data_IF_430111720336
#
_entry.id   IF_430111720336
#
_cell.length_a   1.000
_cell.length_b   1.000
_cell.length_c   1.000
_cell.angle_alpha   90.00
_cell.angle_beta   90.00
_cell.angle_gamma   90.00
#
_symmetry.space_group_name_H-M   'P 1'
#
loop_
_entity.id
_entity.type
_entity.pdbx_description
1 polymer ?
#
# COMPACT_ATOMS: atom_id res chain seq x y z
N UNK A 1 16.64 29.81 -24.01
CA UNK A 1 15.78 30.36 -23.00
C UNK A 1 14.30 29.15 -22.75
N UNK A 2 13.81 29.01 -24.54
CA UNK A 2 13.11 28.20 -24.74
C UNK A 2 13.34 26.86 -24.34
N UNK A 3 14.32 25.97 -24.43
CA UNK A 3 14.48 24.54 -23.79
C UNK A 3 14.53 24.13 -22.36
N UNK A 4 14.79 25.46 -21.34
CA UNK A 4 14.77 25.55 -19.76
C UNK A 4 13.32 25.75 -19.65
N UNK A 5 12.52 26.28 -20.16
CA UNK A 5 10.86 26.44 -20.35
C UNK A 5 10.04 24.85 -20.53
N UNK A 6 10.89 24.11 -21.68
CA UNK A 6 10.32 22.81 -21.60
C UNK A 6 10.81 21.92 -20.53
N UNK A 7 12.33 21.91 -20.02
CA UNK A 7 12.71 21.10 -19.23
C UNK A 7 11.93 21.17 -17.77
N UNK A 8 11.53 23.05 -17.37
CA UNK A 8 10.65 22.78 -16.33
C UNK A 8 9.33 22.08 -16.10
N UNK A 9 8.94 22.76 -17.40
CA UNK A 9 7.38 21.98 -17.65
C UNK A 9 7.39 20.23 -17.81
N UNK A 10 8.50 19.46 -18.17
CA UNK A 10 8.67 18.15 -17.88
C UNK A 10 8.52 17.43 -16.68
N UNK A 11 9.30 18.58 -15.72
CA UNK A 11 9.76 18.12 -14.28
C UNK A 11 8.05 18.28 -13.09
N UNK A 12 7.59 19.54 -13.81
CA UNK A 12 6.31 19.26 -13.33
C UNK A 12 5.28 18.67 -13.85
N UNK A 13 5.34 17.84 -14.88
CA UNK A 13 4.07 16.83 -15.25
C UNK A 13 4.60 15.79 -14.77
N UNK A 14 6.05 15.26 -14.49
CA UNK A 14 6.37 13.79 -13.83
C UNK A 14 6.42 13.89 -12.14
N UNK A 15 6.24 15.17 -11.55
CA UNK A 15 5.94 15.08 -10.10
C UNK A 15 4.49 15.57 -9.88
N UNK A 16 3.57 15.96 -11.01
CA UNK A 16 2.10 16.52 -10.87
C UNK A 16 0.95 15.01 -10.78
N UNK A 17 2.18 13.58 -11.20
CA UNK A 17 0.95 12.24 -10.96
C UNK A 17 0.80 11.83 -9.46
N UNK A 18 1.16 12.68 -8.31
CA UNK A 18 0.52 12.06 -7.04
C UNK A 18 -0.19 13.22 -6.38
N UNK A 19 -1.42 13.91 -6.45
CA UNK A 19 -1.93 14.53 -5.94
C UNK A 19 -3.53 14.51 -6.21
N UNK A 20 -3.86 13.30 -6.69
CA UNK A 20 -5.49 13.72 -7.19
C UNK A 20 -6.30 12.34 -7.06
N UNK A 21 -7.12 12.08 -5.79
CA UNK A 21 -7.79 10.71 -5.52
C UNK A 21 -6.85 10.12 -5.10
N UNK A 22 -6.28 10.02 -4.01
CA UNK A 22 -6.00 9.08 -2.64
C UNK A 22 -7.41 8.87 -2.29
N UNK A 23 -8.74 7.63 -3.15
CA UNK A 23 -9.85 7.57 -2.34
C UNK A 23 -9.74 7.16 -0.62
N UNK A 24 -10.25 7.72 0.16
CA UNK A 24 -10.51 7.03 1.20
C UNK A 24 -9.82 5.43 1.49
N UNK A 25 -10.23 4.95 0.42
CA UNK A 25 -9.75 3.33 0.45
C UNK A 25 -8.01 3.25 0.18
N UNK A 26 -7.20 3.91 -0.48
CA UNK A 26 -6.54 4.13 -1.51
C UNK A 26 -5.56 4.55 -0.62
N UNK A 27 -5.88 5.55 0.33
CA UNK A 27 -5.07 6.28 1.10
C UNK A 27 -4.83 5.28 2.39
N UNK A 28 -6.15 4.70 2.88
CA UNK A 28 -5.95 3.33 3.52
C UNK A 28 -5.18 2.43 3.86
N UNK A 29 -4.83 1.83 2.15
CA UNK A 29 -4.22 0.69 1.21
C UNK A 29 -2.70 1.18 2.03
N UNK A 30 -2.32 2.40 1.42
CA UNK A 30 -1.25 3.17 1.17
C UNK A 30 -0.44 2.87 2.84
N UNK A 31 -1.43 3.51 3.79
CA UNK A 31 -0.88 3.32 4.91
C UNK A 31 -0.70 2.26 5.44
N UNK A 32 -1.76 1.08 5.29
CA UNK A 32 -1.12 0.21 5.82
C UNK A 32 -0.53 -0.87 5.44
N UNK A 33 -0.15 -0.71 3.81
CA UNK A 33 1.11 -1.56 3.27
C UNK A 33 2.33 -0.77 3.75
N UNK A 34 2.60 0.36 4.10
CA UNK A 34 3.61 1.34 4.38
C UNK A 34 4.30 1.04 5.87
N UNK A 35 2.92 0.62 6.83
CA UNK A 35 3.30 0.17 8.30
C UNK A 35 3.46 -1.96 7.95
N UNK A 36 3.06 -2.79 7.18
CA UNK A 36 3.28 -3.96 6.74
C UNK A 36 4.64 -3.86 6.36
N UNK A 37 5.12 -3.45 5.57
CA UNK A 37 6.70 -3.30 5.14
C UNK A 37 7.99 -3.12 6.07
N UNK A 38 7.34 -2.53 7.14
CA UNK A 38 8.09 -2.05 8.58
C UNK A 38 8.04 -2.39 9.65
N UNK A 39 7.30 -3.60 8.96
CA UNK A 39 7.51 -5.07 9.97
C UNK A 39 7.77 -6.69 9.06
N UNK A 40 8.40 -6.73 7.83
CA UNK A 40 8.71 -7.34 7.01
C UNK A 40 10.04 -8.50 8.00
N UNK A 41 10.62 -7.48 8.34
CA UNK A 41 11.73 -8.10 8.79
C UNK A 41 11.78 -8.82 10.17
N UNK A 42 10.93 -8.82 10.62
CA UNK A 42 9.99 -9.43 11.80
C UNK A 42 9.21 -11.02 11.28
N UNK A 43 9.35 -11.24 9.67
CA UNK A 43 8.54 -12.20 8.97
C UNK A 43 7.31 -12.22 9.01
N UNK A 44 6.53 -13.18 8.61
CA UNK A 44 5.40 -13.23 8.65
C UNK A 44 4.30 -13.53 9.71
N UNK A 45 5.28 -13.54 11.33
CA UNK A 45 4.26 -13.46 12.86
C UNK A 45 4.59 -11.78 12.79
N UNK A 46 5.67 -11.24 12.78
CA UNK A 46 5.07 -9.69 12.81
C UNK A 46 4.17 -8.96 11.87
N UNK A 47 3.78 -9.42 10.50
CA UNK A 47 2.85 -9.33 9.42
C UNK A 47 1.76 -9.66 10.11
N UNK A 48 1.33 -10.67 10.73
CA UNK A 48 0.12 -11.54 11.10
C UNK A 48 -0.49 -10.80 12.18
N UNK A 49 0.76 -10.38 12.94
CA UNK A 49 0.55 -9.63 14.17
C UNK A 49 -0.41 -8.33 14.24
N UNK A 50 0.43 -7.68 13.24
CA UNK A 50 -0.09 -6.30 12.66
C UNK A 50 -1.52 -6.03 12.35
N UNK A 51 -1.89 -7.12 11.29
CA UNK A 51 -3.09 -6.91 9.86
C UNK A 51 -4.11 -7.94 11.39
N UNK A 52 -3.54 -8.60 12.39
CA UNK A 52 -4.77 -8.83 13.02
C UNK A 52 -5.39 -7.74 14.06
N UNK A 53 -4.35 -7.15 14.47
CA UNK A 53 -4.95 -5.73 15.07
C UNK A 53 -5.59 -4.82 14.68
N UNK A 54 -5.15 -4.68 13.03
CA UNK A 54 -6.17 -3.93 12.25
C UNK A 54 -7.60 -4.36 11.79
N UNK A 55 -7.63 -5.68 11.92
CA UNK A 55 -8.76 -6.24 11.64
C UNK A 55 -9.80 -5.71 12.71
N UNK A 56 -9.02 -6.02 14.01
CA UNK A 56 -10.08 -5.58 14.87
C UNK A 56 -10.44 -4.65 15.64
N UNK A 57 -9.51 -3.28 14.40
CA UNK A 57 -10.46 -1.89 14.31
C UNK A 57 -11.33 -1.50 13.07
N UNK A 58 -11.83 -2.49 12.14
CA UNK A 58 -12.98 -2.37 11.41
C UNK A 58 -13.70 -3.22 12.03
N UNK A 59 -14.93 -3.25 12.80
CA UNK A 59 -15.65 -3.87 13.62
C UNK A 59 -16.84 -4.63 12.25
N UNK A 60 -17.27 -3.45 11.11
CA UNK A 60 -18.09 -4.26 10.17
C UNK A 60 -17.29 -5.65 9.66
N UNK A 61 -16.06 -5.55 9.25
CA UNK A 61 -15.60 -6.48 8.04
C UNK A 61 -14.46 -7.37 9.07
N UNK A 62 -14.28 -7.22 10.21
CA UNK A 62 -13.30 -7.69 10.78
C UNK A 62 -13.02 -9.00 11.19
N UNK A 63 -13.88 -9.96 10.64
CA UNK A 63 -14.25 -11.16 10.76
C UNK A 63 -13.57 -11.85 9.08
N UNK A 64 -14.04 -11.35 7.70
CA UNK A 64 -13.68 -11.44 6.67
C UNK A 64 -12.05 -10.76 6.53
N UNK A 65 -11.68 -9.80 7.14
CA UNK A 65 -10.08 -9.55 7.13
C UNK A 65 -9.16 -10.29 7.79
N UNK A 66 -9.71 -11.00 9.27
CA UNK A 66 -8.80 -11.75 9.67
C UNK A 66 -9.05 -13.08 8.58
N UNK A 67 -9.94 -13.72 7.68
CA UNK A 67 -9.71 -14.47 6.94
C UNK A 67 -8.63 -14.50 6.16
N UNK A 68 -8.52 -13.53 5.51
CA UNK A 68 -8.05 -13.04 4.27
C UNK A 68 -6.66 -13.11 4.86
N UNK A 69 -6.35 -12.46 5.95
CA UNK A 69 -5.09 -12.75 6.80
C UNK A 69 -4.73 -14.13 6.67
N UNK A 70 -5.48 -15.04 7.18
CA UNK A 70 -4.87 -16.36 7.63
C UNK A 70 -4.75 -17.14 6.51
N UNK A 71 -5.62 -16.73 5.06
CA UNK A 71 -5.12 -17.54 4.07
C UNK A 71 -3.98 -16.75 3.03
N UNK A 72 -3.55 -15.72 3.22
CA UNK A 72 -2.94 -14.84 2.33
C UNK A 72 -1.81 -14.15 3.12
N UNK A 73 -1.41 -14.50 4.10
CA UNK A 73 -0.42 -13.81 4.44
C UNK A 73 1.08 -14.46 4.13
N UNK A 74 1.46 -15.37 3.93
CA UNK A 74 2.52 -15.62 3.25
C UNK A 74 2.59 -15.24 1.86
N UNK A 75 1.86 -14.93 1.17
CA UNK A 75 1.82 -14.51 -0.53
C UNK A 75 1.93 -12.85 0.16
N UNK A 76 1.41 -12.49 0.80
CA UNK A 76 1.93 -10.85 1.16
C UNK A 76 3.02 -10.79 1.79
N UNK A 77 3.16 -11.59 2.73
CA UNK A 77 5.10 -11.70 3.19
C UNK A 77 5.68 -11.39 2.16
N UNK A 78 5.61 -12.27 0.91
CA UNK A 78 6.20 -12.76 -0.51
C UNK A 78 6.53 -11.02 -1.13
N UNK A 79 5.58 -10.92 -1.50
CA UNK A 79 5.15 -9.70 -2.12
C UNK A 79 5.72 -8.33 -1.62
N UNK A 80 5.65 -8.32 -0.21
CA UNK A 80 6.28 -6.82 0.66
C UNK A 80 7.29 -7.38 0.37
N UNK A 81 8.64 -8.21 -0.11
CA UNK A 81 9.94 -8.52 0.00
C UNK A 81 10.38 -7.88 -1.01
N UNK A 82 9.71 -8.18 -2.53
CA UNK A 82 10.02 -8.04 -3.69
C UNK A 82 10.05 -6.33 -4.16
N UNK A 83 10.38 -5.68 -2.92
CA UNK A 83 10.39 -3.96 -2.98
C UNK A 83 9.83 -3.08 -4.12
N UNK A 84 8.27 -4.25 -4.44
CA UNK A 84 7.73 -3.20 -5.11
C UNK A 84 7.30 -2.00 -4.13
N UNK A 85 6.76 -0.84 -5.37
CA UNK A 85 6.24 0.34 -4.61
C UNK A 85 4.89 0.12 -4.03
N UNK A 86 4.38 0.82 -2.58
CA UNK A 86 3.52 0.37 -2.54
C UNK A 86 2.09 1.23 -3.12
N UNK A 87 2.35 1.88 -3.76
CA UNK A 87 1.18 1.82 -4.84
C UNK A 87 0.67 0.97 -5.91
N UNK A 88 1.58 -0.11 -6.09
CA UNK A 88 1.69 -0.79 -7.20
C UNK A 88 0.91 -2.10 -6.50
N UNK A 89 1.40 -2.17 -5.33
CA UNK A 89 0.74 -3.22 -4.27
C UNK A 89 -0.81 -3.07 -3.99
N UNK A 90 -0.83 -1.35 -4.20
CA UNK A 90 -2.68 -1.23 -3.42
C UNK A 90 -3.57 -1.05 -4.91
N UNK A 91 -2.83 -0.50 -6.30
CA UNK A 91 -3.55 -0.99 -7.64
C UNK A 91 -3.49 -2.62 -7.67
N UNK A 92 -3.05 -3.25 -7.43
CA UNK A 92 -3.24 -4.76 -7.86
C UNK A 92 -4.28 -5.33 -6.94
N UNK A 93 -4.73 -4.57 -5.60
CA UNK A 93 -5.45 -4.97 -4.56
C UNK A 93 -7.12 -4.17 -5.03
N UNK A 94 -6.80 -3.61 -6.22
CA UNK A 94 -8.11 -2.20 -6.84
C UNK A 94 -8.26 -1.33 -5.94
N UNK A 95 -7.70 -1.10 -4.60
CA UNK A 95 -8.14 -0.03 -3.64
C UNK A 95 -7.34 1.58 -4.12
N UNK A 96 -6.42 1.40 -5.38
CA UNK A 96 -5.79 2.69 -5.55
C UNK A 96 -6.66 2.55 -6.94
N UNK A 97 -6.59 3.20 -8.00
CA UNK A 97 -6.62 3.59 -9.65
C UNK A 97 -5.60 4.37 -10.18
#
# INVERSE_FOLDING_TARGET
MRLLLVLLAVIVLAEGRVAYWDLPFCKMCKDVVGQLKGHVEGGVSGLTQFATKFCGSVPLIGGMCKSMIADNMEKIAAELKSNVATEKICIHMQMCW
#
